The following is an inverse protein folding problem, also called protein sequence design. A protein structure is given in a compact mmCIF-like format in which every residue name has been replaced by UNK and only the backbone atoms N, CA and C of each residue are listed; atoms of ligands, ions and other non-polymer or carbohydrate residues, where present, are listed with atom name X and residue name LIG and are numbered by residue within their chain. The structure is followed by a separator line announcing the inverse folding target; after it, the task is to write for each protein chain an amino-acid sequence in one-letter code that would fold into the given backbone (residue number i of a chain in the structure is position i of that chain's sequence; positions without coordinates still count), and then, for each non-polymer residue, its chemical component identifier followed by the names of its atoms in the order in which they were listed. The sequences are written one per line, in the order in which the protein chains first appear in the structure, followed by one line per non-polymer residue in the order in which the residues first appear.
data_IF_135382918081
#
_entry.id   IF_135382918081
#
_cell.length_a   1.000
_cell.length_b   1.000
_cell.length_c   1.000
_cell.angle_alpha   90.00
_cell.angle_beta   90.00
_cell.angle_gamma   90.00
#
_symmetry.space_group_name_H-M   'P 1'
#
loop_
_entity.id
_entity.type
_entity.pdbx_description
1 polymer ?
#
# COMPACT_ATOMS: atom_id res chain seq x y z
N UNK A 1 60.57 7.71 64.45
CA UNK A 1 59.49 7.29 64.28
C UNK A 1 58.51 8.10 63.45
N UNK A 2 58.42 8.01 62.54
CA UNK A 2 57.85 8.94 61.46
C UNK A 2 56.43 8.28 61.52
N UNK A 3 55.45 8.53 61.77
CA UNK A 3 53.67 8.52 61.11
C UNK A 3 53.62 8.91 59.85
N UNK A 4 53.05 8.22 59.05
CA UNK A 4 52.79 8.50 57.43
C UNK A 4 51.13 7.89 57.72
N UNK A 5 50.72 9.35 57.57
CA UNK A 5 49.26 9.36 57.41
C UNK A 5 48.72 9.11 55.91
N UNK A 6 47.87 8.17 56.09
CA UNK A 6 47.26 7.32 54.66
C UNK A 6 45.80 7.55 54.30
N UNK A 7 45.31 9.04 53.36
CA UNK A 7 44.01 9.27 53.17
C UNK A 7 43.47 8.46 51.90
N UNK A 8 42.65 7.80 52.62
CA UNK A 8 41.90 7.18 51.21
C UNK A 8 41.08 8.07 51.01
N UNK A 9 41.12 8.45 49.61
CA UNK A 9 40.35 9.09 48.75
C UNK A 9 39.09 8.07 48.18
N UNK A 10 38.01 8.08 48.46
CA UNK A 10 36.75 7.67 47.88
C UNK A 10 36.21 8.48 47.00
N UNK A 11 36.98 7.56 45.95
CA UNK A 11 36.35 7.93 44.28
C UNK A 11 35.01 7.52 44.18
N UNK A 12 33.97 8.33 44.62
CA UNK A 12 32.73 7.84 44.21
C UNK A 12 32.38 7.79 42.60
N UNK A 13 32.21 6.58 42.48
CA UNK A 13 32.21 6.14 40.52
C UNK A 13 30.57 6.53 41.13
N UNK A 14 29.81 7.46 40.73
CA UNK A 14 28.77 7.85 40.09
C UNK A 14 27.91 6.82 39.04
N UNK A 15 27.82 5.55 38.93
CA UNK A 15 27.41 5.19 37.63
C UNK A 15 26.14 5.42 36.88
N UNK A 16 26.29 6.74 36.05
CA UNK A 16 25.27 7.16 35.62
C UNK A 16 24.43 5.99 34.81
N UNK A 17 23.25 4.99 35.38
CA UNK A 17 22.45 4.20 34.71
C UNK A 17 21.36 5.22 33.78
N UNK A 18 22.15 5.16 32.61
CA UNK A 18 21.16 5.90 30.91
C UNK A 18 20.42 4.97 31.36
N UNK A 19 19.28 4.34 31.88
CA UNK A 19 18.19 3.85 31.20
C UNK A 19 18.07 4.34 29.82
N UNK A 20 17.93 3.28 28.96
CA UNK A 20 17.74 3.52 27.56
C UNK A 20 15.88 2.29 27.87
N UNK A 21 15.19 3.64 28.49
CA UNK A 21 13.53 3.55 28.35
C UNK A 21 13.39 3.67 27.02
N UNK A 22 13.00 2.54 26.32
CA UNK A 22 12.17 2.02 25.32
C UNK A 22 10.91 3.37 24.89
N UNK A 23 10.71 3.59 24.06
CA UNK A 23 9.47 4.72 24.52
C UNK A 23 8.06 4.28 24.75
N UNK A 24 7.67 5.10 26.27
CA UNK A 24 6.87 4.64 27.05
C UNK A 24 5.32 4.61 26.73
N UNK A 25 4.64 3.91 26.36
CA UNK A 25 2.96 3.92 25.76
C UNK A 25 3.04 5.26 26.13
N UNK A 26 1.57 5.95 25.32
CA UNK A 26 0.81 7.08 25.66
C UNK A 26 -0.32 6.37 25.35
N UNK A 27 -1.28 7.57 25.81
CA UNK A 27 -2.83 7.22 25.40
C UNK A 27 -3.31 8.36 24.33
N UNK A 28 -4.42 8.99 23.48
CA UNK A 28 -4.96 9.54 23.02
C UNK A 28 -5.47 9.91 23.66
N UNK A 29 -6.91 11.05 23.53
CA UNK A 29 -7.53 11.59 24.38
C UNK A 29 -9.07 10.72 24.44
N UNK A 30 -9.42 9.93 23.41
CA UNK A 30 -10.11 8.93 23.26
C UNK A 30 -10.01 7.30 24.10
N UNK A 31 -8.73 7.60 24.51
CA UNK A 31 -8.07 6.26 25.28
C UNK A 31 -6.90 5.34 24.50
N UNK A 32 -6.84 5.73 23.16
CA UNK A 32 -6.15 4.20 22.35
C UNK A 32 -4.88 4.31 22.57
N UNK A 33 -4.16 3.42 23.47
CA UNK A 33 -2.70 3.54 23.29
C UNK A 33 -1.97 3.39 22.39
N UNK A 34 -0.86 3.86 22.39
CA UNK A 34 0.19 4.26 21.37
C UNK A 34 1.64 4.63 21.86
N UNK A 35 2.35 4.06 20.87
CA UNK A 35 3.88 4.37 21.56
C UNK A 35 4.68 5.54 20.06
N UNK A 36 5.00 6.65 20.49
CA UNK A 36 5.60 7.27 19.39
C UNK A 36 7.11 7.64 19.31
N UNK A 37 7.57 7.43 18.33
CA UNK A 37 9.62 7.20 17.98
C UNK A 37 9.32 8.87 17.59
N UNK A 38 9.92 9.88 17.86
CA UNK A 38 9.80 10.83 17.36
C UNK A 38 11.15 10.91 15.86
N UNK A 39 10.81 11.46 15.15
CA UNK A 39 11.87 11.84 13.63
C UNK A 39 12.80 12.80 14.50
N UNK A 40 13.46 13.35 12.84
CA UNK A 40 14.17 14.64 13.51
C UNK A 40 13.75 15.78 12.85
N UNK A 41 12.88 15.72 12.12
CA UNK A 41 11.91 17.11 11.18
C UNK A 41 11.06 17.93 12.47
N UNK A 42 11.14 19.35 12.53
CA UNK A 42 10.13 19.90 12.88
C UNK A 42 8.76 20.52 12.65
N UNK A 43 8.65 19.68 11.10
CA UNK A 43 7.47 20.37 10.81
C UNK A 43 6.30 19.74 10.84
N UNK A 44 5.29 20.03 11.41
CA UNK A 44 4.18 19.50 12.30
C UNK A 44 2.69 19.48 11.21
N UNK A 45 2.38 18.47 11.06
CA UNK A 45 0.71 18.81 10.85
C UNK A 45 -0.14 19.24 11.22
N UNK A 46 -1.33 19.98 10.43
CA UNK A 46 -2.40 21.19 11.04
C UNK A 46 -3.38 20.39 9.91
N UNK A 47 -4.35 20.79 10.80
CA UNK A 47 -6.02 20.69 10.35
C UNK A 47 -5.80 21.19 8.86
N UNK A 48 -6.05 20.76 7.59
CA UNK A 48 -5.94 21.11 5.61
C UNK A 48 -4.98 20.34 5.24
N UNK A 49 -3.21 20.38 6.20
CA UNK A 49 -2.92 19.40 5.41
C UNK A 49 -2.84 18.40 5.20
N UNK A 50 -2.30 17.52 4.11
CA UNK A 50 -1.84 15.89 3.79
C UNK A 50 -1.03 15.67 4.23
N UNK A 51 -0.79 14.33 5.26
CA UNK A 51 0.11 13.60 5.81
C UNK A 51 0.30 12.48 4.53
N UNK A 52 1.64 11.87 4.67
CA UNK A 52 2.09 10.99 3.10
C UNK A 52 2.92 10.24 4.91
N UNK A 53 2.30 8.70 4.64
CA UNK A 53 2.37 7.77 5.16
C UNK A 53 2.99 6.55 4.61
N UNK A 54 4.26 5.59 5.50
CA UNK A 54 3.90 4.04 4.92
C UNK A 54 3.02 3.41 6.39
N UNK A 55 2.14 2.25 5.79
CA UNK A 55 1.39 2.21 6.96
C UNK A 55 1.55 0.76 6.75
N UNK A 56 1.55 -0.42 7.96
CA UNK A 56 1.04 -1.67 7.82
C UNK A 56 0.47 -1.28 9.46
N UNK A 57 -0.94 -2.49 8.64
CA UNK A 57 -1.66 -3.09 9.39
C UNK A 57 -2.25 -4.17 9.60
N UNK A 58 -2.39 -4.30 11.20
CA UNK A 58 -2.37 -5.45 11.40
C UNK A 58 -3.78 -6.16 12.21
N UNK A 59 -4.35 -7.36 12.16
CA UNK A 59 -5.69 -7.61 13.03
C UNK A 59 -5.27 -9.08 13.70
N UNK A 60 -5.00 -8.80 14.89
CA UNK A 60 -4.27 -9.68 15.61
C UNK A 60 -2.65 -10.11 14.80
N UNK A 61 -2.44 -11.18 15.03
CA UNK A 61 -0.95 -11.25 14.23
C UNK A 61 -0.83 -11.45 12.88
N UNK A 62 -1.82 -11.43 11.84
CA UNK A 62 -2.06 -11.51 10.50
C UNK A 62 -2.32 -9.80 9.61
N UNK A 63 -1.26 -9.66 8.86
CA UNK A 63 -1.44 -8.40 7.65
C UNK A 63 -2.63 -8.67 7.34
N UNK A 64 -3.46 -7.32 7.73
CA UNK A 64 -4.29 -6.84 7.10
C UNK A 64 -4.15 -5.90 5.94
N UNK A 65 -3.34 -5.11 5.90
CA UNK A 65 -3.20 -3.97 5.13
C UNK A 65 -1.47 -3.74 5.13
N UNK A 66 -1.10 -3.44 4.27
CA UNK A 66 0.47 -2.89 4.03
C UNK A 66 0.54 -1.96 2.57
N UNK A 67 1.14 -0.34 2.70
CA UNK A 67 1.85 -0.16 1.63
C UNK A 67 3.30 -0.32 0.96
N UNK A 68 4.24 -1.54 2.04
CA UNK A 68 5.49 -2.13 1.99
C UNK A 68 6.33 -1.29 0.88
N UNK A 69 6.70 -1.72 -0.12
CA UNK A 69 7.26 -1.11 -1.16
C UNK A 69 6.67 -0.47 -2.59
N UNK A 70 5.37 -0.52 -1.83
CA UNK A 70 4.22 0.21 -2.68
C UNK A 70 4.27 1.82 -2.57
N UNK A 71 3.09 2.37 -3.34
CA UNK A 71 2.68 4.02 -2.85
C UNK A 71 2.36 3.95 -1.70
N UNK A 72 2.66 5.17 -0.84
CA UNK A 72 2.36 5.32 0.14
C UNK A 72 0.98 6.24 0.68
N UNK A 73 0.83 5.97 1.31
CA UNK A 73 -1.19 6.50 1.68
C UNK A 73 -0.78 8.29 1.91
N UNK A 74 -1.36 8.82 1.23
CA UNK A 74 -1.56 10.37 1.40
C UNK A 74 -3.00 10.74 2.36
N UNK A 75 -3.31 11.25 3.58
CA UNK A 75 -4.41 11.01 4.46
C UNK A 75 -4.61 12.44 4.67
N UNK A 76 -5.95 13.13 4.31
CA UNK A 76 -6.08 14.21 4.81
C UNK A 76 -6.16 14.63 6.61
N UNK A 77 -5.66 15.59 6.81
CA UNK A 77 -5.62 15.64 8.07
C UNK A 77 -7.08 16.81 8.27
N UNK A 78 -8.31 15.81 9.23
CA UNK A 78 -9.42 16.87 9.13
C UNK A 78 -9.69 17.66 10.39
N UNK A 79 -10.64 18.30 10.43
CA UNK A 79 -11.03 19.34 11.66
C UNK A 79 -11.06 18.74 12.96
N UNK A 80 -11.60 17.42 12.97
CA UNK A 80 -12.10 16.48 13.64
C UNK A 80 -11.25 15.21 13.72
N UNK A 81 -11.20 14.73 15.05
CA UNK A 81 -10.44 13.32 15.26
C UNK A 81 -11.67 11.84 15.52
N UNK A 82 -11.66 11.01 15.27
CA UNK A 82 -12.15 9.91 15.59
C UNK A 82 -12.01 9.63 17.15
N UNK A 83 -12.88 9.53 18.38
CA UNK A 83 -12.23 8.85 19.74
C UNK A 83 -11.52 7.92 19.21
N UNK A 84 -11.07 7.48 19.86
CA UNK A 84 -10.14 5.94 20.39
C UNK A 84 -9.61 5.64 18.69
N UNK A 85 -9.25 6.70 17.79
CA UNK A 85 -8.65 6.18 16.44
C UNK A 85 -7.35 6.99 16.27
N UNK A 86 -6.92 6.75 15.20
CA UNK A 86 -5.30 7.03 14.94
C UNK A 86 -5.54 8.62 14.46
N UNK A 87 -6.46 8.95 14.00
CA UNK A 87 -6.64 10.50 13.76
C UNK A 87 -6.44 11.41 15.07
N UNK A 88 -6.38 11.13 15.83
CA UNK A 88 -6.13 12.15 17.21
C UNK A 88 -5.25 12.52 17.40
N UNK A 89 -4.30 11.52 16.62
CA UNK A 89 -2.49 12.01 16.31
C UNK A 89 -1.92 12.80 15.35
N UNK A 90 -2.50 13.13 14.18
CA UNK A 90 -2.21 13.35 13.00
C UNK A 90 -1.52 15.45 12.81
N UNK A 91 -2.55 15.56 13.79
CA UNK A 91 -2.00 17.11 14.40
C UNK A 91 -0.82 16.93 15.19
N UNK A 92 -0.61 16.29 16.00
CA UNK A 92 0.90 16.03 16.82
C UNK A 92 1.52 15.12 16.33
N UNK A 93 2.10 15.05 14.96
CA UNK A 93 3.11 14.31 14.62
C UNK A 93 3.81 15.02 13.62
N UNK A 94 5.29 15.06 13.45
CA UNK A 94 6.43 15.34 12.52
C UNK A 94 6.50 14.83 11.40
N UNK A 95 7.06 15.10 10.21
CA UNK A 95 7.86 14.23 9.22
C UNK A 95 8.70 13.25 10.09
N UNK A 96 9.31 12.13 10.06
CA UNK A 96 10.16 11.41 10.35
C UNK A 96 9.66 10.68 11.68
N UNK A 97 8.58 10.83 11.96
CA UNK A 97 7.63 10.58 12.97
C UNK A 97 7.14 8.86 12.39
N UNK A 98 7.79 8.07 13.68
CA UNK A 98 7.08 6.94 13.59
C UNK A 98 5.84 6.30 14.74
N UNK A 99 4.89 6.12 14.64
CA UNK A 99 4.52 5.29 15.49
C UNK A 99 3.56 3.83 15.20
N UNK A 100 3.36 3.25 16.97
CA UNK A 100 2.70 1.89 16.59
C UNK A 100 1.24 2.17 17.91
N UNK A 101 0.37 1.96 17.05
CA UNK A 101 -1.25 2.23 18.08
C UNK A 101 -1.83 0.78 17.91
N UNK A 102 -2.12 1.09 19.17
CA UNK A 102 -3.27 -0.47 19.40
C UNK A 102 -4.88 -0.28 19.70
N UNK A 103 -5.82 -0.89 18.86
CA UNK A 103 -7.22 -0.27 18.32
C UNK A 103 -7.50 -1.39 19.12
N UNK A 104 -8.57 -1.85 20.46
CA UNK A 104 -9.35 -3.18 20.97
C UNK A 104 -10.53 -2.84 20.05
N UNK A 105 -10.68 -3.85 19.18
CA UNK A 105 -12.36 -3.75 18.28
C UNK A 105 -13.63 -3.91 19.48
N UNK A 106 -13.19 -4.50 20.94
CA UNK A 106 -14.25 -4.60 21.79
C UNK A 106 -14.82 -3.16 21.93
N UNK A 107 -13.67 -1.85 22.50
CA UNK A 107 -13.54 -0.53 22.14
C UNK A 107 -14.55 0.29 21.65
N UNK A 108 -13.84 -0.29 20.31
CA UNK A 108 -13.95 0.67 19.56
C UNK A 108 -15.33 0.50 19.10
N UNK A 109 -15.93 -1.26 19.44
CA UNK A 109 -17.66 -1.49 18.73
C UNK A 109 -18.88 -0.59 19.64
N UNK A 110 -17.96 -0.54 20.84
CA UNK A 110 -18.99 0.36 21.95
C UNK A 110 -19.08 1.81 21.79
N UNK A 111 -18.08 2.68 20.80
CA UNK A 111 -17.99 3.55 20.81
C UNK A 111 -18.91 4.14 19.13
N UNK A 112 -19.04 2.64 18.53
CA UNK A 112 -19.68 3.36 16.97
C UNK A 112 -21.75 3.26 17.38
N UNK A 113 -22.13 3.69 16.54
CA UNK A 113 -22.93 3.84 16.12
C UNK A 113 -23.47 2.70 15.69
N UNK A 114 -24.76 1.67 16.06
CA UNK A 114 -25.10 0.22 15.72
C UNK A 114 -24.80 0.05 14.11
N UNK A 115 -24.15 -0.94 13.97
CA UNK A 115 -24.59 -0.96 12.29
C UNK A 115 -23.06 -1.15 11.28
N UNK A 116 -22.21 -0.19 11.69
CA UNK A 116 -21.49 0.19 10.98
C UNK A 116 -19.84 -0.65 10.84
N UNK A 117 -19.72 -1.64 11.93
CA UNK A 117 -18.22 -2.12 11.55
C UNK A 117 -18.22 -2.83 9.98
N UNK A 118 -17.19 -2.63 9.85
CA UNK A 118 -17.20 -4.06 8.45
C UNK A 118 -16.74 -5.17 8.22
N UNK A 119 -17.35 -5.82 7.90
CA UNK A 119 -17.41 -7.35 8.05
C UNK A 119 -16.00 -8.50 8.29
N UNK A 120 -14.98 -7.50 7.99
CA UNK A 120 -13.72 -7.98 8.31
C UNK A 120 -13.48 -7.81 10.38
N UNK A 121 -14.03 -7.26 10.66
CA UNK A 121 -13.47 -7.37 11.98
C UNK A 121 -14.97 -7.63 13.32
N UNK A 122 -13.99 -8.53 14.15
CA UNK A 122 -14.77 -8.89 14.97
C UNK A 122 -14.69 -8.35 16.86
N UNK A 123 -15.97 -8.76 17.49
CA UNK A 123 -15.16 -8.75 18.78
C UNK A 123 -13.93 -9.03 19.44
N UNK A 124 -13.41 -8.88 20.02
CA UNK A 124 -11.87 -9.45 20.93
C UNK A 124 -10.35 -9.14 19.59
N UNK A 125 -11.02 -8.50 18.29
CA UNK A 125 -10.12 -7.99 17.51
C UNK A 125 -9.13 -7.04 17.81
N UNK A 126 -7.67 -7.27 18.04
CA UNK A 126 -6.87 -6.53 18.43
C UNK A 126 -6.62 -5.88 16.88
N UNK A 127 -6.34 -4.54 16.18
CA UNK A 127 -5.60 -3.85 15.15
C UNK A 127 -4.41 -3.09 15.60
N UNK A 128 -3.32 -3.52 15.21
CA UNK A 128 -2.15 -2.88 15.28
C UNK A 128 -2.00 -2.13 14.04
N UNK A 129 -1.75 -0.53 13.99
CA UNK A 129 -1.50 0.29 13.04
C UNK A 129 0.54 0.85 13.27
N UNK A 130 0.95 0.64 12.21
CA UNK A 130 2.28 0.91 12.60
C UNK A 130 2.57 1.49 10.97
N UNK A 131 2.55 3.16 11.71
CA UNK A 131 3.28 4.04 10.40
C UNK A 131 4.32 4.91 10.56
N UNK A 132 4.89 5.26 9.62
CA UNK A 132 5.96 6.43 9.23
C UNK A 132 5.58 7.34 8.42
N UNK A 133 5.85 8.42 9.41
CA UNK A 133 5.10 10.37 8.32
C UNK A 133 6.57 10.37 7.40
N UNK A 134 6.55 10.71 6.37
CA UNK A 134 7.23 10.51 5.14
C UNK A 134 6.67 11.82 4.77
N UNK A 135 6.36 12.81 4.60
CA UNK A 135 6.12 14.23 4.32
C UNK A 135 4.54 14.94 4.66
N UNK A 136 4.32 16.40 4.83
CA UNK A 136 3.43 16.78 5.22
C UNK A 136 3.37 17.67 4.52
N UNK A 137 1.70 18.05 3.28
CA UNK A 137 1.65 18.98 2.18
C UNK A 137 0.28 20.05 2.98
N UNK A 138 0.54 20.84 2.86
CA UNK A 138 -0.34 22.15 2.81
C UNK A 138 -1.26 22.50 2.07
N UNK A 139 -1.32 22.23 0.66
CA UNK A 139 -2.12 22.10 -0.26
C UNK A 139 -2.64 21.05 -0.97
N UNK A 140 -3.43 20.76 -2.41
CA UNK A 140 -3.76 19.55 -2.69
C UNK A 140 -2.64 19.77 -3.98
N UNK A 141 -2.06 20.56 -4.12
CA UNK A 141 -1.40 20.67 -5.45
C UNK A 141 -0.11 20.45 -5.25
N UNK A 142 0.52 20.45 -4.22
CA UNK A 142 1.48 19.85 -3.55
C UNK A 142 1.76 18.63 -3.65
N UNK A 143 0.66 17.85 -2.70
CA UNK A 143 0.35 16.32 -2.87
C UNK A 143 0.18 15.62 -3.40
N UNK A 144 -0.73 15.98 -4.67
CA UNK A 144 -0.62 15.51 -6.03
C UNK A 144 0.58 15.72 -6.78
N UNK A 145 1.50 16.38 -6.76
CA UNK A 145 2.82 16.69 -8.01
C UNK A 145 3.42 15.72 -6.93
N UNK A 146 3.85 15.01 -5.69
CA UNK A 146 4.52 14.19 -5.04
C UNK A 146 3.78 13.08 -5.17
N UNK A 147 2.33 12.46 -5.16
CA UNK A 147 1.57 11.54 -5.33
C UNK A 147 1.67 11.17 -6.95
N UNK A 148 2.31 12.05 -7.79
CA UNK A 148 1.99 11.18 -9.19
C UNK A 148 3.77 11.07 -9.85
N UNK A 149 4.70 11.60 -8.59
CA UNK A 149 5.68 11.22 -8.58
C UNK A 149 6.28 10.24 -8.30
N UNK A 150 5.66 9.77 -7.05
CA UNK A 150 5.39 8.45 -6.38
C UNK A 150 5.24 7.20 -6.99
N UNK A 151 4.14 7.68 -7.67
CA UNK A 151 3.32 6.51 -9.01
C UNK A 151 4.07 6.49 -9.78
N UNK A 152 4.83 7.22 -10.39
CA UNK A 152 5.82 7.18 -11.25
C UNK A 152 7.01 6.13 -11.47
N UNK A 153 7.61 6.74 -10.31
CA UNK A 153 8.68 5.85 -9.21
C UNK A 153 8.35 4.24 -9.31
N UNK A 154 7.13 4.27 -8.79
CA UNK A 154 6.46 2.93 -8.63
C UNK A 154 6.75 2.13 -9.52
N UNK A 155 5.77 2.55 -10.92
CA UNK A 155 5.50 1.86 -11.83
C UNK A 155 6.91 1.70 -12.73
N UNK A 156 8.18 2.20 -12.58
CA UNK A 156 9.19 1.94 -12.42
C UNK A 156 9.89 0.91 -12.38
N UNK A 157 9.67 0.80 -11.08
CA UNK A 157 9.98 -0.09 -9.69
C UNK A 157 9.60 -1.40 -10.36
N UNK A 158 8.34 -1.49 -10.55
CA UNK A 158 7.23 -2.59 -10.69
C UNK A 158 7.34 -3.14 -12.19
N UNK A 159 7.95 -2.16 -13.50
CA UNK A 159 8.49 -2.67 -14.63
C UNK A 159 9.25 -3.35 -14.43
N UNK A 160 10.51 -2.88 -13.73
CA UNK A 160 11.67 -4.10 -13.64
C UNK A 160 11.32 -5.24 -12.66
N UNK A 161 10.39 -5.09 -11.72
CA UNK A 161 10.16 -6.64 -11.11
C UNK A 161 9.69 -7.83 -11.81
N UNK A 162 8.54 -7.05 -13.05
CA UNK A 162 7.75 -7.89 -14.04
C UNK A 162 8.81 -8.28 -14.77
N UNK A 163 10.10 -7.40 -15.24
CA UNK A 163 11.36 -8.14 -15.88
C UNK A 163 11.91 -9.21 -15.52
N UNK A 164 12.03 -9.05 -14.76
CA UNK A 164 12.77 -9.65 -13.70
C UNK A 164 12.60 -11.46 -13.76
N UNK A 165 10.91 -11.25 -12.96
CA UNK A 165 9.94 -12.56 -13.18
C UNK A 165 10.14 -13.71 -14.82
N UNK A 166 9.94 -12.77 -15.67
CA UNK A 166 9.66 -12.86 -16.32
C UNK A 166 11.07 -13.40 -16.82
N UNK A 167 12.10 -13.39 -16.75
CA UNK A 167 13.49 -13.35 -17.07
C UNK A 167 13.63 -13.91 -18.59
N UNK A 168 14.13 -15.55 -19.05
CA UNK A 168 14.50 -15.53 -20.44
C UNK A 168 13.11 -15.38 -21.06
N UNK A 169 11.84 -15.78 -20.74
CA UNK A 169 11.01 -15.43 -21.41
C UNK A 169 10.88 -14.20 -22.26
N UNK A 170 11.17 -13.07 -21.13
CA UNK A 170 11.51 -11.61 -22.20
C UNK A 170 11.73 -11.36 -23.92
N UNK A 171 12.32 -12.61 -24.53
CA UNK A 171 12.86 -12.12 -25.49
C UNK A 171 11.57 -12.78 -26.49
N UNK A 172 10.83 -13.49 -26.33
CA UNK A 172 9.76 -13.93 -27.37
C UNK A 172 8.76 -13.12 -26.84
N UNK A 173 8.75 -12.04 -26.00
CA UNK A 173 7.74 -11.22 -25.60
C UNK A 173 7.56 -9.81 -26.76
N UNK A 174 6.16 -9.64 -27.00
CA UNK A 174 6.05 -8.10 -27.50
C UNK A 174 5.54 -7.13 -26.17
N UNK A 175 6.14 -5.86 -26.50
CA UNK A 175 5.51 -4.88 -25.56
C UNK A 175 4.68 -3.89 -25.56
N UNK A 176 3.54 -3.45 -25.27
CA UNK A 176 2.02 -2.77 -25.34
C UNK A 176 3.03 -1.10 -25.02
N UNK A 177 2.51 -0.19 -26.14
CA UNK A 177 2.82 1.36 -25.49
C UNK A 177 3.19 1.61 -24.31
N UNK A 178 2.29 1.00 -23.50
CA UNK A 178 2.38 1.57 -21.55
C UNK A 178 3.04 0.53 -21.12
N UNK A 179 3.76 -0.60 -21.43
CA UNK A 179 4.78 -1.44 -20.78
C UNK A 179 4.30 -2.40 -20.61
N UNK A 180 2.94 -3.19 -20.95
CA UNK A 180 2.37 -4.68 -20.26
C UNK A 180 3.41 -5.41 -21.40
N UNK A 181 3.44 -6.70 -21.51
CA UNK A 181 3.66 -7.93 -21.87
C UNK A 181 2.93 -8.41 -22.34
N UNK A 182 3.03 -9.25 -24.02
CA UNK A 182 2.38 -10.11 -24.28
C UNK A 182 3.41 -11.52 -25.42
N UNK A 183 2.69 -12.37 -24.85
CA UNK A 183 3.12 -13.53 -25.37
C UNK A 183 1.66 -14.16 -26.21
N UNK A 184 2.20 -13.67 -27.52
CA UNK A 184 1.17 -14.66 -28.59
C UNK A 184 0.88 -16.28 -28.65
N UNK A 185 0.54 -16.59 -28.26
CA UNK A 185 0.35 -18.19 -27.82
C UNK A 185 -0.09 -18.91 -29.23
N UNK A 186 -1.04 -18.04 -29.87
CA UNK A 186 -1.62 -18.54 -31.56
C UNK A 186 -2.51 -16.99 -31.63
N UNK A 187 -1.56 -16.81 -32.78
CA UNK A 187 -2.37 -15.43 -33.46
C UNK A 187 -3.54 -15.05 -34.68
N UNK A 188 -4.04 -16.67 -34.11
CA UNK A 188 -5.57 -16.20 -34.74
C UNK A 188 -5.43 -16.49 -36.31
N UNK A 189 -6.79 -15.67 -37.04
CA UNK A 189 -6.59 -15.42 -38.30
C UNK A 189 -7.64 -14.38 -39.13
N UNK A 190 -7.23 -13.80 -40.14
CA UNK A 190 -7.68 -12.85 -40.39
C UNK A 190 -7.19 -11.42 -40.44
N UNK A 191 -7.71 -10.39 -40.36
CA UNK A 191 -6.92 -8.98 -39.58
C UNK A 191 -6.19 -8.76 -38.13
N UNK A 192 -5.35 -8.59 -38.48
CA UNK A 192 -5.16 -7.62 -36.76
C UNK A 192 -6.68 -6.20 -35.90
N UNK A 193 -6.76 -7.15 -34.98
CA UNK A 193 -7.82 -6.05 -33.86
C UNK A 193 -7.33 -4.39 -34.21
N UNK A 194 -7.99 -3.63 -34.36
CA UNK A 194 -7.55 -2.44 -34.50
C UNK A 194 -8.51 -1.63 -33.51
N UNK A 195 -8.19 -0.42 -32.99
CA UNK A 195 -9.10 0.61 -32.21
C UNK A 195 -9.64 1.14 -32.45
N UNK A 196 -11.16 0.54 -32.10
CA UNK A 196 -12.83 1.14 -32.01
C UNK A 196 -13.29 -0.28 -32.31
N UNK A 197 -12.69 -1.74 -32.66
CA UNK A 197 -12.92 -2.81 -32.61
C UNK A 197 -14.30 -2.87 -31.45
N UNK A 198 -15.05 -3.60 -31.97
CA UNK A 198 -15.75 -4.54 -31.08
C UNK A 198 -15.22 -5.81 -31.16
N UNK A 199 -15.10 -6.24 -29.50
CA UNK A 199 -14.46 -7.81 -29.28
C UNK A 199 -15.72 -8.45 -28.33
N UNK A 200 -15.20 -10.13 -28.50
CA UNK A 200 -15.97 -10.79 -27.36
C UNK A 200 -14.60 -11.65 -27.24
N UNK A 201 -14.14 -11.75 -26.13
CA UNK A 201 -13.41 -12.59 -24.94
C UNK A 201 -13.49 -13.41 -23.82
N UNK A 202 -13.07 -14.34 -24.62
CA UNK A 202 -13.07 -15.37 -23.07
C UNK A 202 -11.27 -14.83 -22.45
N UNK A 203 -11.32 -14.88 -20.79
CA UNK A 203 -10.01 -14.67 -20.25
C UNK A 203 -10.28 -15.30 -18.85
N UNK A 204 -9.10 -15.58 -18.03
CA UNK A 204 -8.45 -15.79 -16.80
C UNK A 204 -7.93 -14.95 -16.35
N UNK A 205 -7.82 -14.25 -15.49
CA UNK A 205 -6.82 -13.58 -14.70
C UNK A 205 -6.31 -14.28 -13.58
N UNK A 206 -4.94 -13.97 -13.68
CA UNK A 206 -4.04 -14.53 -12.02
C UNK A 206 -3.24 -13.58 -11.87
N UNK A 207 -3.16 -13.87 -10.26
CA UNK A 207 -1.75 -12.91 -9.97
C UNK A 207 -0.74 -13.71 -10.16
N UNK A 208 0.88 -13.00 -10.20
CA UNK A 208 1.80 -13.80 -10.54
C UNK A 208 2.27 -14.62 -9.71
N UNK A 209 1.77 -15.02 -8.80
CA UNK A 209 2.16 -16.50 -8.21
C UNK A 209 1.15 -17.25 -8.22
N UNK A 210 0.20 -17.02 -9.18
CA UNK A 210 -0.63 -18.24 -9.67
C UNK A 210 -1.89 -18.08 -9.42
N UNK A 211 -2.45 -17.67 -8.37
CA UNK A 211 -3.69 -17.48 -8.07
C UNK A 211 -4.48 -16.35 -8.99
N UNK A 212 -5.55 -17.65 -9.05
CA UNK A 212 -6.70 -16.79 -10.45
C UNK A 212 -7.61 -16.50 -9.12
N UNK A 213 -8.05 -14.93 -9.58
CA UNK A 213 -8.60 -14.16 -8.84
C UNK A 213 -10.38 -13.58 -9.87
N UNK A 214 -10.05 -14.06 -11.20
CA UNK A 214 -11.24 -13.73 -12.23
C UNK A 214 -10.98 -14.57 -13.34
N UNK A 215 -12.31 -15.04 -13.89
CA UNK A 215 -12.24 -16.06 -15.33
C UNK A 215 -13.76 -15.75 -15.53
N UNK A 216 -13.88 -15.67 -17.19
CA UNK A 216 -15.55 -15.87 -17.79
C UNK A 216 -15.58 -17.58 -18.18
N UNK A 217 -14.85 -18.41 -17.51
CA UNK A 217 -14.63 -19.55 -18.21
C UNK A 217 -14.76 -20.58 -17.44
N UNK A 218 -14.60 -19.96 -15.87
CA UNK A 218 -14.66 -20.85 -15.11
C UNK A 218 -16.31 -20.18 -14.16
N UNK A 219 -17.57 -21.62 -13.58
CA UNK A 219 -18.46 -20.83 -13.54
C UNK A 219 -18.45 -20.72 -11.63
N UNK A 220 -16.90 -20.97 -11.18
CA UNK A 220 -17.35 -20.64 -9.74
C UNK A 220 -16.85 -19.00 -9.77
N UNK A 221 -16.55 -18.46 -10.92
CA UNK A 221 -16.75 -16.81 -10.76
C UNK A 221 -18.10 -16.30 -11.36
N UNK A 222 -19.19 -17.31 -11.28
CA UNK A 222 -20.77 -16.59 -11.74
C UNK A 222 -21.56 -15.50 -12.66
N UNK A 223 -19.76 -15.51 -13.87
CA UNK A 223 -20.28 -14.69 -15.00
C UNK A 223 -19.49 -15.63 -16.29
N UNK A 224 -19.92 -16.08 -16.64
CA UNK A 224 -19.39 -17.38 -17.55
C UNK A 224 -19.72 -16.43 -19.56
N UNK A 225 -20.14 -15.53 -19.43
CA UNK A 225 -20.53 -14.27 -20.59
C UNK A 225 -18.97 -13.88 -21.20
N UNK A 226 -18.69 -14.04 -22.29
CA UNK A 226 -17.66 -13.59 -22.72
C UNK A 226 -17.81 -12.08 -22.68
N UNK A 227 -16.80 -11.70 -22.37
CA UNK A 227 -16.66 -9.80 -22.04
C UNK A 227 -16.20 -9.48 -23.35
N UNK A 228 -17.56 -8.60 -23.72
CA UNK A 228 -17.99 -7.75 -24.71
C UNK A 228 -17.55 -6.31 -24.26
N UNK A 229 -16.16 -5.97 -25.51
CA UNK A 229 -15.94 -4.24 -25.54
C UNK A 229 -15.68 -3.32 -26.68
N UNK A 230 -15.56 -2.86 -27.06
CA UNK A 230 -14.80 -1.57 -27.83
C UNK A 230 -13.03 -1.49 -27.22
N UNK A 231 -12.11 -1.73 -28.38
CA UNK A 231 -10.79 -1.47 -27.77
C UNK A 231 -10.40 -0.34 -28.14
N UNK A 232 -9.33 -0.21 -27.21
CA UNK A 232 -8.98 1.27 -27.24
C UNK A 232 -9.80 2.57 -26.79
N UNK A 233 -10.45 2.31 -26.21
CA UNK A 233 -11.66 3.25 -25.56
C UNK A 233 -11.77 3.45 -24.21
N UNK A 234 -10.74 2.67 -23.47
CA UNK A 234 -10.62 2.81 -21.94
C UNK A 234 -12.25 2.05 -21.37
N UNK A 235 -12.27 1.00 -22.10
CA UNK A 235 -14.05 0.42 -21.36
C UNK A 235 -12.92 -0.84 -20.08
N UNK A 236 -11.29 -1.11 -20.35
CA UNK A 236 -11.01 -2.19 -19.81
C UNK A 236 -9.48 -1.37 -18.92
N UNK A 237 -9.12 -2.20 -18.26
CA UNK A 237 -7.73 -2.50 -17.99
C UNK A 237 -6.74 -2.06 -18.99
N UNK A 238 -5.83 -1.15 -18.54
CA UNK A 238 -5.40 -0.36 -19.43
C UNK A 238 -4.30 -1.82 -20.59
N UNK A 239 -3.23 -2.14 -19.71
CA UNK A 239 -2.95 -3.17 -20.08
C UNK A 239 -3.45 -4.39 -21.20
N UNK A 240 -4.56 -4.60 -20.31
CA UNK A 240 -5.59 -5.92 -21.35
C UNK A 240 -6.38 -5.01 -22.64
N UNK A 241 -6.54 -3.93 -22.65
CA UNK A 241 -7.04 -3.20 -23.75
C UNK A 241 -6.01 -2.92 -24.72
N UNK A 242 -4.68 -2.83 -24.39
CA UNK A 242 -3.47 -2.24 -25.59
C UNK A 242 -2.88 -3.71 -26.03
N UNK A 243 -3.12 -5.01 -25.63
CA UNK A 243 -2.82 -6.13 -26.20
C UNK A 243 -3.58 -6.93 -26.92
N UNK A 244 -5.03 -6.05 -27.12
CA UNK A 244 -5.68 -6.60 -28.79
C UNK A 244 -5.33 -6.58 -30.04
N UNK A 245 -4.42 -5.34 -30.28
CA UNK A 245 -4.05 -5.10 -31.31
C UNK A 245 -2.83 -5.90 -31.81
N UNK A 246 -2.63 -7.08 -30.82
CA UNK A 246 -1.51 -8.05 -31.61
C UNK A 246 -1.77 -9.22 -31.50
N UNK A 247 -3.15 -9.47 -31.27
CA UNK A 247 -3.84 -10.82 -31.66
C UNK A 247 -5.17 -10.36 -33.01
N UNK A 248 -5.62 -11.40 -33.40
CA UNK A 248 -6.51 -11.45 -34.59
C UNK A 248 -7.80 -12.55 -33.96
N UNK A 249 -8.90 -12.60 -34.86
CA UNK A 249 -9.89 -13.45 -34.22
C UNK A 249 -9.61 -14.74 -34.18
N UNK A 250 -9.63 -15.45 -33.18
CA UNK A 250 -9.50 -16.66 -32.51
C UNK A 250 -8.38 -16.38 -31.83
N UNK A 251 -7.47 -15.55 -31.99
CA UNK A 251 -5.75 -15.16 -31.56
C UNK A 251 -6.37 -15.89 -29.70
N UNK A 252 -4.94 -16.69 -29.59
CA UNK A 252 -4.56 -16.35 -27.91
C UNK A 252 -3.42 -16.10 -27.25
N UNK A 253 -3.56 -15.23 -26.36
CA UNK A 253 -1.87 -14.58 -25.81
C UNK A 253 -2.11 -14.77 -24.10
N UNK A 254 -1.10 -14.69 -23.97
CA UNK A 254 -0.95 -14.40 -22.45
C UNK A 254 -0.41 -12.91 -22.47
N UNK A 255 -1.02 -12.27 -20.91
CA UNK A 255 -0.93 -10.50 -20.96
C UNK A 255 -0.46 -10.68 -19.54
N UNK A 256 1.26 -10.16 -19.36
CA UNK A 256 1.60 -9.97 -17.98
C UNK A 256 1.34 -8.34 -18.19
N UNK A 257 0.08 -8.09 -16.74
CA UNK A 257 0.13 -6.98 -16.64
C UNK A 257 0.71 -5.87 -15.66
N UNK A 258 1.90 -5.31 -15.00
CA UNK A 258 2.33 -4.30 -14.35
C UNK A 258 0.86 -4.04 -13.31
N UNK A 259 0.91 -3.97 -11.77
CA UNK A 259 -0.71 -3.56 -11.18
C UNK A 259 -0.92 -1.90 -11.52
N UNK A 260 0.12 -0.83 -11.63
CA UNK A 260 -0.28 0.32 -12.27
C UNK A 260 -0.87 0.08 -13.87
N UNK A 261 -0.85 -0.55 -14.76
CA UNK A 261 -1.33 -0.83 -15.90
C UNK A 261 -3.01 -1.89 -15.66
N UNK A 262 -3.08 -2.04 -14.37
CA UNK A 262 -4.39 -2.77 -14.08
C UNK A 262 -5.55 -2.41 -13.01
N UNK A 263 -5.32 -3.33 -11.69
CA UNK A 263 -6.51 -2.58 -11.05
C UNK A 263 -5.40 -1.50 -10.18
N UNK A 264 -4.04 -1.04 -9.89
CA UNK A 264 -3.54 -0.20 -9.47
C UNK A 264 -2.29 -0.85 -8.72
N UNK A 265 -1.99 -0.08 -7.83
CA UNK A 265 -0.59 -0.58 -6.32
C UNK A 265 -1.34 -0.99 -5.10
N UNK A 266 -2.45 -1.12 -5.20
CA UNK A 266 -3.96 -1.56 -3.90
C UNK A 266 -2.60 -2.89 -3.00
#
# INVERSE_FOLDING_TARGET
MKRINSTWSLVAIALLLTACSGPSYQKTAGGMPYQLFPGKDTQIAKTGDYIKVNLLQQINDSVYFSTGNKIPLYIPVGPQSQPYDISELWTKLHIGDSVVATQMMDTFIKRMPAGNLPPQFKNGDRIITKFKVLGIFTNDSLKRLDEEKETAAYAKREAKEVEALLGSKLAGLQRTPSGAFVEVVAPGTGELIKQGNFVSVNYTGTTFDGKVFDSNTDTTYKHVEPLRFSVGVGQMIKGFDEAMPFLRKGGKAKVYIPSTLGYGAA
#
